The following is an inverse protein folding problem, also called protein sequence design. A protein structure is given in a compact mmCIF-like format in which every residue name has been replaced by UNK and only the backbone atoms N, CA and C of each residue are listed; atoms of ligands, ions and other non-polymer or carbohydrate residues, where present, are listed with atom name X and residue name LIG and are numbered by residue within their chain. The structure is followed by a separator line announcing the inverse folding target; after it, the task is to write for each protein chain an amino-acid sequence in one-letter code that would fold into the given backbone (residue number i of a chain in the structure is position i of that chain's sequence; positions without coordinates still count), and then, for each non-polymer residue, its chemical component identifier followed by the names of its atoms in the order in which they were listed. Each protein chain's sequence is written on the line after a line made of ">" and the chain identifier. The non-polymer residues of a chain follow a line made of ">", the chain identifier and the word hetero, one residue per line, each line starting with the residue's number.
data_IF_994304708223
#
_entry.id   IF_994304708223
#
_cell.length_a   1.000
_cell.length_b   1.000
_cell.length_c   1.000
_cell.angle_alpha   90.00
_cell.angle_beta   90.00
_cell.angle_gamma   90.00
#
_symmetry.space_group_name_H-M   'P 1'
#
loop_
_entity.id
_entity.type
_entity.pdbx_description
1 polymer ?
#
# COMPACT_ATOMS: atom_id res chain seq x y z
N UNK A 1 8.96 13.11 -0.65
CA UNK A 1 8.69 12.69 0.80
C UNK A 1 9.46 11.52 0.67
N UNK A 2 9.10 10.34 -0.25
CA UNK A 2 9.53 8.99 0.23
C UNK A 2 10.94 8.86 0.20
N UNK A 3 11.60 9.66 -0.83
CA UNK A 3 13.21 9.68 -1.06
C UNK A 3 13.92 9.43 0.62
N UNK A 4 13.56 10.68 1.36
CA UNK A 4 14.21 10.95 2.08
C UNK A 4 13.96 9.74 3.37
N UNK A 5 12.90 9.49 3.70
CA UNK A 5 12.32 8.16 4.76
C UNK A 5 13.00 7.15 4.32
N UNK A 6 13.63 6.90 2.68
CA UNK A 6 14.00 5.44 2.03
C UNK A 6 15.40 5.95 2.91
N UNK A 7 15.97 7.14 2.44
CA UNK A 7 17.60 6.76 2.80
C UNK A 7 17.67 6.88 3.96
N UNK A 8 16.87 7.04 4.98
CA UNK A 8 16.84 6.91 6.70
C UNK A 8 16.99 5.62 7.20
N UNK A 9 16.23 4.69 6.42
CA UNK A 9 16.27 3.40 6.62
C UNK A 9 14.66 3.33 7.45
N UNK A 10 13.62 4.22 7.19
CA UNK A 10 12.26 4.35 8.39
C UNK A 10 11.18 3.17 7.52
N UNK A 11 10.25 2.27 8.40
CA UNK A 11 9.46 2.17 8.16
C UNK A 11 8.29 3.06 8.13
N UNK A 12 7.20 3.19 6.95
CA UNK A 12 6.42 4.18 6.98
C UNK A 12 5.25 3.37 6.79
N UNK A 13 4.13 3.69 7.83
CA UNK A 13 2.85 3.25 6.97
C UNK A 13 2.15 4.53 6.65
N UNK A 14 1.28 4.47 5.52
CA UNK A 14 0.54 5.45 4.75
C UNK A 14 -0.83 4.93 4.16
N UNK A 15 -1.79 5.53 5.19
CA UNK A 15 -3.15 5.76 4.77
C UNK A 15 -3.70 6.37 3.33
N UNK A 16 -4.40 6.14 2.71
CA UNK A 16 -4.99 6.63 1.66
C UNK A 16 -6.00 5.71 1.36
N UNK A 17 -6.93 7.13 0.10
CA UNK A 17 -7.87 6.27 -0.81
C UNK A 17 -7.92 6.49 -1.90
N UNK A 18 -6.78 6.39 -1.95
CA UNK A 18 -6.18 6.33 -3.92
C UNK A 18 -5.23 5.03 -3.73
N UNK A 19 -6.12 4.33 -4.54
CA UNK A 19 -5.57 2.97 -4.96
C UNK A 19 -3.95 3.21 -5.55
N UNK A 20 -4.48 4.01 -6.88
CA UNK A 20 -3.24 4.32 -7.88
C UNK A 20 -2.13 4.96 -7.02
N UNK A 21 -2.18 5.97 -6.25
CA UNK A 21 -0.92 6.64 -4.92
C UNK A 21 -0.51 5.18 -4.12
N UNK A 22 -1.37 4.32 -3.38
CA UNK A 22 -0.74 3.52 -2.50
C UNK A 22 0.10 2.50 -3.44
N UNK A 23 -0.33 1.98 -5.00
CA UNK A 23 0.75 1.21 -5.84
C UNK A 23 1.63 0.85 -6.03
N UNK A 24 1.79 2.78 -6.34
CA UNK A 24 2.74 3.59 -6.70
C UNK A 24 4.38 3.88 -5.96
N UNK A 25 3.37 3.73 -4.17
CA UNK A 25 4.51 3.86 -3.33
C UNK A 25 5.00 2.81 -2.47
N UNK A 26 3.56 2.00 -1.93
CA UNK A 26 3.73 0.79 -1.08
C UNK A 26 5.11 -0.08 -1.70
N UNK A 27 5.83 -0.47 -0.83
CA UNK A 27 6.19 -2.07 -0.67
C UNK A 27 5.46 -2.87 -0.86
N UNK A 28 4.49 -2.85 0.25
CA UNK A 28 3.55 -3.88 1.04
C UNK A 28 1.86 -2.99 0.65
N UNK A 29 0.97 -3.60 0.50
CA UNK A 29 -0.53 -3.27 0.44
C UNK A 29 -1.02 -3.83 1.23
N UNK A 30 -2.00 -3.16 1.75
CA UNK A 30 -3.02 -3.84 2.96
C UNK A 30 -4.39 -3.05 2.37
N UNK A 31 -5.36 -3.90 2.11
CA UNK A 31 -7.06 -3.59 1.47
C UNK A 31 -7.68 -3.30 2.84
N UNK A 32 -8.53 -2.97 3.46
CA UNK A 32 -9.59 -3.02 4.70
C UNK A 32 -10.93 -2.81 4.02
N UNK A 33 -11.73 -3.63 4.54
CA UNK A 33 -13.39 -2.98 4.62
C UNK A 33 -14.19 -3.50 5.52
N UNK A 34 -15.07 -2.86 5.70
CA UNK A 34 -15.65 -2.71 7.04
C UNK A 34 -15.08 -2.96 8.44
N UNK A 35 -13.56 -2.56 8.48
CA UNK A 35 -12.83 -2.89 9.30
C UNK A 35 -11.92 -3.60 9.56
N UNK A 36 -12.28 -5.15 8.64
CA UNK A 36 -11.28 -6.10 8.55
C UNK A 36 -10.68 -6.16 7.28
N UNK A 37 -9.13 -6.75 7.53
CA UNK A 37 -8.61 -6.70 6.37
C UNK A 37 -9.13 -7.96 4.96
N UNK A 38 -9.03 -7.17 4.30
CA UNK A 38 -9.76 -8.60 2.68
C UNK A 38 -8.98 -8.47 1.84
N UNK A 39 -7.43 -8.29 1.66
CA UNK A 39 -6.27 -8.01 0.91
C UNK A 39 -4.82 -7.66 1.85
N UNK A 40 -3.69 -8.82 1.70
CA UNK A 40 -2.31 -7.83 1.80
C UNK A 40 -1.41 -8.90 0.84
N UNK A 41 -0.68 -7.52 0.09
CA UNK A 41 0.46 -8.46 -0.39
C UNK A 41 1.55 -7.53 -1.10
N UNK A 42 2.25 -8.27 -1.30
CA UNK A 42 3.38 -7.09 -2.46
C UNK A 42 2.82 -6.31 -3.45
N UNK A 43 2.91 -5.14 -3.43
CA UNK A 43 2.16 -4.57 -4.67
C UNK A 43 2.74 -4.37 -6.07
N UNK A 44 3.40 -5.28 -6.11
CA UNK A 44 4.06 -5.73 -7.85
C UNK A 44 3.98 -7.30 -8.58
N UNK A 45 2.78 -7.99 -7.10
CA UNK A 45 2.88 -9.18 -7.45
C UNK A 45 1.48 -10.09 -6.96
N UNK A 46 0.65 -9.16 -5.89
CA UNK A 46 -0.49 -8.83 -5.47
C UNK A 46 -1.64 -8.13 -6.08
N UNK A 47 -1.56 -7.40 -7.11
CA UNK A 47 -2.40 -6.03 -7.95
C UNK A 47 -3.81 -6.62 -6.74
N UNK A 48 -4.69 -5.58 -6.21
CA UNK A 48 -6.04 -5.94 -5.92
C UNK A 48 -6.54 -6.30 -6.94
N UNK A 49 -7.23 -7.06 -6.74
CA UNK A 49 -8.26 -7.43 -7.87
C UNK A 49 -8.86 -6.40 -8.15
N UNK A 50 -9.81 -5.63 -9.26
CA UNK A 50 -9.94 -4.71 -9.01
C UNK A 50 -11.64 -5.28 -9.25
N UNK A 51 -12.15 -5.59 -8.16
CA UNK A 51 -13.65 -5.86 -8.01
C UNK A 51 -14.35 -4.63 -7.75
N UNK A 52 -14.68 -3.69 -8.64
CA UNK A 52 -16.11 -3.51 -8.80
C UNK A 52 -16.10 -2.39 -10.10
#
# INVERSE_FOLDING_TARGET
>A
MLRIHRLLGRTIVLVTHDIDEALRLADHLVLMDGGEVVQQGGAAGDAPAAEK
#
